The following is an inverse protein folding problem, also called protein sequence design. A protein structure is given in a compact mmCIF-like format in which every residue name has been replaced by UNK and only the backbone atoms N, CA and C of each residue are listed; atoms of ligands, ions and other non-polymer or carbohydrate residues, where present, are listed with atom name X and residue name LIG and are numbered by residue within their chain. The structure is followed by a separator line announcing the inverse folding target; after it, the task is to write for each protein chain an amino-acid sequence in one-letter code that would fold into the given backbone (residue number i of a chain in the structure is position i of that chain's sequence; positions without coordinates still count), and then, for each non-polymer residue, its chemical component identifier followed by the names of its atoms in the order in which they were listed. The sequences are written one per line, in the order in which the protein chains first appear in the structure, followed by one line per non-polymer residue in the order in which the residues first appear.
data_IF_883091792612
#
_entry.id   IF_883091792612
#
_cell.length_a   1.000
_cell.length_b   1.000
_cell.length_c   1.000
_cell.angle_alpha   90.00
_cell.angle_beta   90.00
_cell.angle_gamma   90.00
#
_symmetry.space_group_name_H-M   'P 1'
#
loop_
_entity.id
_entity.type
_entity.pdbx_description
1 polymer ?
#
# COMPACT_ATOMS: atom_id res chain seq x y z
N UNK A 1 -6.40 20.44 -33.05
CA UNK A 1 -6.77 20.37 -31.82
C UNK A 1 -6.41 19.25 -31.11
N UNK A 2 -5.47 18.82 -30.24
CA UNK A 2 -5.33 17.96 -29.85
C UNK A 2 -6.08 17.78 -28.74
N UNK A 3 -7.47 16.60 -28.92
CA UNK A 3 -8.24 16.24 -27.76
C UNK A 3 -7.68 15.30 -26.60
N UNK A 4 -7.17 15.98 -25.54
CA UNK A 4 -6.42 15.66 -24.34
C UNK A 4 -6.95 13.73 -24.17
N UNK A 5 -5.97 13.06 -24.06
CA UNK A 5 -6.43 11.76 -23.69
C UNK A 5 -7.28 11.51 -23.01
N UNK A 6 -8.20 10.78 -22.87
CA UNK A 6 -9.04 10.68 -21.62
C UNK A 6 -8.51 9.39 -20.61
N UNK A 7 -7.51 9.48 -21.03
CA UNK A 7 -6.44 8.08 -19.87
C UNK A 7 -4.82 9.01 -19.88
N UNK A 8 -4.96 10.31 -20.41
CA UNK A 8 -3.90 11.07 -19.86
C UNK A 8 -3.57 10.99 -18.51
N UNK A 9 -2.53 10.93 -18.00
CA UNK A 9 -1.87 11.45 -16.01
C UNK A 9 -1.74 12.84 -16.49
N UNK A 10 -2.91 13.13 -15.18
CA UNK A 10 -3.49 14.54 -15.03
C UNK A 10 -2.48 15.35 -14.00
N UNK A 11 -1.61 14.48 -13.20
CA UNK A 11 -0.66 14.56 -12.38
C UNK A 11 0.52 13.90 -12.85
N UNK A 12 2.05 14.91 -12.28
CA UNK A 12 2.67 14.82 -12.04
C UNK A 12 3.55 14.09 -10.62
N UNK A 13 4.09 13.05 -10.46
CA UNK A 13 4.80 13.54 -8.96
C UNK A 13 6.01 14.43 -9.07
N UNK A 14 6.27 14.64 -7.93
CA UNK A 14 7.45 15.11 -7.90
C UNK A 14 8.43 14.28 -7.79
N UNK A 15 9.78 14.64 -7.89
CA UNK A 15 11.12 14.05 -7.14
C UNK A 15 11.25 13.20 -6.15
N UNK A 16 10.80 13.80 -4.83
CA UNK A 16 10.18 13.00 -3.81
C UNK A 16 9.26 11.71 -3.65
N UNK A 17 8.00 12.16 -4.41
CA UNK A 17 6.98 11.82 -4.07
C UNK A 17 7.41 10.44 -4.74
N UNK A 18 7.91 10.36 -6.54
CA UNK A 18 8.04 9.52 -7.00
C UNK A 18 9.38 8.53 -6.51
N UNK A 19 10.51 8.70 -6.01
CA UNK A 19 11.42 8.26 -5.55
C UNK A 19 10.58 7.74 -4.46
N UNK A 20 10.14 8.34 -3.15
CA UNK A 20 9.78 8.10 -2.00
C UNK A 20 8.76 6.60 -2.05
N UNK A 21 8.05 6.89 -3.23
CA UNK A 21 6.67 5.84 -3.62
C UNK A 21 7.56 4.54 -4.19
N UNK A 22 8.63 4.56 -4.80
CA UNK A 22 9.31 3.40 -5.31
C UNK A 22 9.94 3.14 -4.12
N UNK A 23 10.62 3.57 -2.99
CA UNK A 23 11.39 3.21 -2.09
C UNK A 23 10.68 2.49 -1.21
N UNK A 24 9.67 3.26 -0.81
CA UNK A 24 8.34 2.60 -0.25
C UNK A 24 8.03 1.02 -0.73
N UNK A 25 7.90 1.41 -2.09
CA UNK A 25 6.74 0.02 -2.31
C UNK A 25 8.63 -1.44 -2.61
N UNK A 26 9.14 -0.72 -2.84
CA UNK A 26 10.83 -1.74 -2.20
C UNK A 26 10.95 -2.02 -0.94
N UNK A 27 10.71 -1.77 -0.37
CA UNK A 27 10.78 -2.23 1.35
C UNK A 27 9.48 -2.80 1.52
N UNK A 28 8.00 -2.51 1.59
CA UNK A 28 7.01 -3.21 1.28
C UNK A 28 7.20 -4.68 0.89
N UNK A 29 7.96 -4.48 -0.24
CA UNK A 29 8.03 -6.37 -1.27
C UNK A 29 8.79 -7.15 -0.42
N UNK A 30 10.20 -6.11 -0.20
CA UNK A 30 11.27 -7.11 0.55
C UNK A 30 10.83 -7.53 2.05
N UNK A 31 9.74 -6.93 2.97
CA UNK A 31 9.52 -7.58 3.66
C UNK A 31 8.34 -8.50 3.01
N UNK A 32 7.60 -8.54 1.95
CA UNK A 32 6.85 -9.62 1.50
C UNK A 32 7.87 -10.63 1.38
N UNK A 33 9.03 -11.04 1.17
CA UNK A 33 10.23 -11.72 0.76
C UNK A 33 10.42 -12.27 1.29
N UNK A 34 10.35 -11.87 2.96
CA UNK A 34 11.15 -12.39 4.25
C UNK A 34 9.98 -13.25 4.97
N UNK A 35 8.81 -13.06 4.17
CA UNK A 35 7.70 -13.89 4.84
C UNK A 35 8.16 -15.79 4.81
N UNK A 36 9.04 -15.93 3.99
CA UNK A 36 9.44 -17.19 3.41
C UNK A 36 11.20 -16.95 4.67
N UNK A 37 11.66 -18.14 5.36
CA UNK A 37 12.92 -17.56 5.62
C UNK A 37 13.67 -18.09 4.83
N UNK A 38 15.02 -17.23 4.75
CA UNK A 38 16.40 -16.68 4.06
C UNK A 38 16.55 -15.32 3.92
N UNK A 39 17.39 -14.99 3.07
CA UNK A 39 18.22 -13.87 3.05
C UNK A 39 17.65 -12.58 3.49
N UNK A 40 16.41 -12.60 3.03
CA UNK A 40 15.61 -11.41 2.96
C UNK A 40 14.62 -11.12 4.75
N UNK A 41 15.44 -11.81 5.46
CA UNK A 41 15.18 -11.35 6.67
C UNK A 41 16.08 -10.50 7.44
N UNK A 42 15.65 -9.60 8.58
CA UNK A 42 16.28 -9.21 9.15
C UNK A 42 16.50 -9.14 10.49
N UNK A 43 17.62 -9.75 11.35
CA UNK A 43 17.48 -9.97 12.71
C UNK A 43 17.48 -8.93 13.50
N UNK A 44 17.82 -8.03 13.19
CA UNK A 44 17.27 -7.00 14.50
C UNK A 44 15.62 -6.83 13.72
N UNK A 45 14.79 -6.44 13.03
CA UNK A 45 13.58 -7.10 13.13
C UNK A 45 12.97 -8.08 14.11
N UNK A 46 13.68 -8.83 13.98
CA UNK A 46 13.06 -10.21 14.33
C UNK A 46 13.31 -10.00 16.34
N UNK A 47 14.76 -9.23 16.57
CA UNK A 47 14.85 -9.66 18.09
C UNK A 47 13.97 -8.05 18.32
N UNK A 48 13.54 -7.58 17.81
CA UNK A 48 12.59 -6.01 18.02
C UNK A 48 11.36 -6.53 18.11
N UNK A 49 10.60 -7.49 17.16
CA UNK A 49 9.11 -8.30 17.03
C UNK A 49 9.22 -9.18 16.63
N UNK A 50 9.01 -10.32 17.78
CA UNK A 50 9.50 -11.79 17.95
C UNK A 50 7.64 -12.01 16.75
N UNK A 51 8.55 -12.85 15.91
CA UNK A 51 7.07 -13.03 15.53
C UNK A 51 6.45 -12.09 13.87
N UNK A 52 7.04 -11.01 14.13
CA UNK A 52 6.76 -9.94 12.80
C UNK A 52 6.72 -10.78 11.49
N UNK A 53 7.59 -11.50 11.05
CA UNK A 53 7.99 -12.62 9.40
C UNK A 53 6.85 -13.31 9.59
N UNK A 54 6.05 -13.67 10.95
CA UNK A 54 5.04 -14.86 10.52
C UNK A 54 3.82 -14.01 9.97
N UNK A 55 3.30 -12.50 10.51
CA UNK A 55 2.42 -11.72 9.96
C UNK A 55 2.31 -10.80 8.80
N UNK A 56 4.07 -10.88 8.28
CA UNK A 56 4.28 -9.36 7.31
C UNK A 56 3.52 -9.41 6.52
N UNK A 57 2.81 -10.59 6.00
CA UNK A 57 2.31 -10.74 4.50
C UNK A 57 1.52 -9.66 4.30
N UNK A 58 0.11 -9.97 5.33
CA UNK A 58 -1.18 -9.41 5.08
C UNK A 58 -0.74 -7.67 5.50
N UNK A 59 0.33 -7.13 5.82
CA UNK A 59 0.68 -5.65 6.46
C UNK A 59 1.22 -5.31 4.51
N UNK A 60 2.17 -6.04 4.01
CA UNK A 60 2.98 -5.94 2.42
C UNK A 60 2.16 -6.05 1.56
N UNK A 61 0.95 -7.10 1.85
CA UNK A 61 0.83 -7.78 0.44
C UNK A 61 -0.42 -5.80 0.49
N UNK A 62 -1.61 -5.67 1.62
CA UNK A 62 -2.20 -4.60 1.86
C UNK A 62 -1.44 -3.49 1.50
N UNK A 63 -0.11 -2.92 1.89
CA UNK A 63 0.93 -1.82 1.61
C UNK A 63 0.77 -1.88 0.21
N UNK A 64 1.61 -2.76 -0.48
CA UNK A 64 1.70 -2.78 -2.47
C UNK A 64 0.19 -2.43 -2.69
N UNK A 65 -0.96 -3.33 -2.49
CA UNK A 65 -1.91 -2.98 -3.13
C UNK A 65 -2.38 -1.93 -3.23
N UNK A 66 -2.74 -1.17 -2.16
CA UNK A 66 -3.35 0.20 -1.97
C UNK A 66 -2.30 1.10 -2.64
N UNK A 67 -0.78 1.39 -2.38
CA UNK A 67 0.03 2.27 -2.69
C UNK A 67 0.54 2.38 -3.95
N UNK A 68 0.58 1.08 -4.94
CA UNK A 68 0.46 0.99 -6.16
C UNK A 68 -0.63 1.75 -6.88
N UNK A 69 -1.66 1.25 -6.36
CA UNK A 69 -3.00 1.16 -7.39
C UNK A 69 -3.17 2.50 -7.09
N UNK A 70 -3.47 3.21 -5.70
CA UNK A 70 -3.72 4.64 -5.30
C UNK A 70 -2.78 5.84 -5.89
N UNK A 71 -1.34 5.23 -6.12
CA UNK A 71 -0.23 6.20 -6.63
C UNK A 71 -0.85 6.53 -8.22
N UNK A 72 -1.09 5.37 -8.41
CA UNK A 72 -1.50 5.74 -10.44
C UNK A 72 -3.09 6.57 -10.35
N UNK A 73 -3.92 6.25 -9.24
CA UNK A 73 -5.21 6.87 -9.46
C UNK A 73 -4.83 8.40 -9.04
N UNK A 74 -4.26 8.95 -8.27
CA UNK A 74 -3.74 9.98 -7.86
C UNK A 74 -3.57 10.52 -8.96
N UNK A 75 -2.11 10.02 -9.73
CA UNK A 75 -1.56 10.82 -11.09
C UNK A 75 -3.17 10.87 -12.00
N UNK A 76 -3.27 10.00 -12.20
CA UNK A 76 -4.56 10.19 -13.04
C UNK A 76 -5.95 10.90 -12.45
N UNK A 77 -5.81 11.70 -11.30
CA UNK A 77 -6.88 12.61 -11.22
C UNK A 77 -7.91 12.23 -10.55
N UNK A 78 -8.08 11.31 -9.89
CA UNK A 78 -8.86 10.47 -9.09
C UNK A 78 -8.27 11.17 -7.27
N UNK A 79 -9.83 11.55 -6.86
CA UNK A 79 -10.17 12.24 -6.08
C UNK A 79 -9.62 11.15 -4.85
N UNK A 80 -8.80 11.50 -3.84
CA UNK A 80 -8.20 10.94 -2.43
C UNK A 80 -9.28 10.47 -1.83
N UNK A 81 -10.78 11.08 -1.80
CA UNK A 81 -11.54 9.97 -1.10
C UNK A 81 -11.70 8.90 -1.32
N UNK A 82 -11.61 8.17 -3.33
CA UNK A 82 -11.77 7.04 -4.09
C UNK A 82 -10.70 6.37 -3.24
N UNK A 83 -9.25 6.68 -3.04
CA UNK A 83 -8.47 5.98 -2.20
C UNK A 83 -9.35 5.86 -0.82
N UNK A 84 -9.53 6.75 -0.08
CA UNK A 84 -9.86 6.47 1.10
C UNK A 84 -11.02 4.90 1.41
N UNK A 85 -12.06 5.26 0.27
CA UNK A 85 -13.01 4.10 0.20
C UNK A 85 -12.39 2.91 -0.54
N UNK A 86 -11.18 2.71 -0.78
CA UNK A 86 -10.53 1.55 -1.17
C UNK A 86 -9.46 0.87 -0.09
N UNK A 87 -9.24 1.78 0.67
CA UNK A 87 -8.31 1.57 2.08
C UNK A 87 -9.33 1.47 3.03
N UNK A 88 -10.79 1.72 3.07
CA UNK A 88 -11.76 0.99 3.94
C UNK A 88 -12.16 -0.49 3.49
N UNK A 89 -12.16 -0.41 2.09
CA UNK A 89 -12.84 -1.89 1.56
C UNK A 89 -11.74 -3.06 2.24
N UNK A 90 -10.33 -2.18 1.42
CA UNK A 90 -9.12 -3.62 1.84
C UNK A 90 -8.44 -3.53 3.41
N UNK A 91 -9.30 -2.94 4.22
CA UNK A 91 -9.20 -3.20 5.51
C UNK A 91 -10.37 -4.05 6.27
N UNK A 92 -11.14 -3.85 5.53
CA UNK A 92 -12.68 -4.43 5.98
C UNK A 92 -12.67 -6.23 5.00
N UNK A 93 -11.95 -6.11 4.10
CA UNK A 93 -11.43 -7.27 3.52
C UNK A 93 -10.40 -8.13 4.53
N UNK A 94 -9.66 -7.42 5.17
CA UNK A 94 -8.23 -7.92 5.92
C UNK A 94 -9.21 -8.93 7.34
N UNK A 95 -10.01 -7.93 8.46
CA UNK A 95 -11.21 -8.42 9.13
C UNK A 95 -12.10 -9.64 8.33
N UNK A 96 -12.59 -9.70 7.12
CA UNK A 96 -13.49 -10.43 6.92
C UNK A 96 -12.81 -12.09 6.69
N UNK A 97 -11.85 -11.45 6.17
CA UNK A 97 -10.68 -12.82 5.40
C UNK A 97 -10.50 -13.53 7.03
N UNK A 98 -10.37 -13.06 7.81
CA UNK A 98 -9.75 -13.76 9.11
C UNK A 98 -10.80 -14.20 10.20
N UNK A 99 -12.02 -13.56 9.78
CA UNK A 99 -12.77 -13.37 11.14
C UNK A 99 -14.30 -14.64 10.31
N UNK A 100 -14.17 -14.70 9.13
CA UNK A 100 -15.68 -15.32 8.32
C UNK A 100 -15.38 -16.27 7.79
N UNK A 101 -13.58 -16.06 6.98
CA UNK A 101 -13.03 -17.56 6.40
C UNK A 101 -13.00 -18.74 7.02
N UNK A 102 -13.25 -19.24 8.13
CA UNK A 102 -13.12 -19.88 9.47
C UNK A 102 -12.42 -21.70 8.61
N UNK A 103 -13.23 -21.75 7.50
CA UNK A 103 -12.62 -22.76 6.45
C UNK A 103 -11.81 -23.03 6.25
N UNK A 104 -11.06 -21.93 5.51
CA UNK A 104 -9.89 -21.81 4.95
C UNK A 104 -8.75 -21.33 5.60
N UNK A 105 -8.96 -20.74 6.47
CA UNK A 105 -7.68 -20.27 7.24
C UNK A 105 -7.92 -20.17 8.85
N UNK A 106 -7.34 -20.59 9.70
CA UNK A 106 -7.60 -20.30 11.56
C UNK A 106 -7.20 -18.79 11.93
N UNK A 107 -8.26 -18.90 12.94
CA UNK A 107 -8.63 -17.14 13.33
C UNK A 107 -7.27 -16.78 13.14
N UNK A 108 -6.40 -16.00 12.85
CA UNK A 108 -5.40 -15.03 14.27
C UNK A 108 -5.58 -13.31 13.83
N UNK A 109 -6.16 -12.88 14.66
CA UNK A 109 -6.77 -11.35 14.93
C UNK A 109 -5.36 -10.46 14.68
N UNK A 110 -4.09 -11.33 14.81
CA UNK A 110 -2.71 -10.28 14.30
C UNK A 110 -2.93 -10.03 12.74
N UNK A 111 -2.89 -11.15 12.13
CA UNK A 111 -2.74 -11.07 10.49
C UNK A 111 -4.08 -9.65 10.16
N UNK A 112 -4.71 -9.64 10.95
CA UNK A 112 -5.68 -8.87 10.30
C UNK A 112 -5.18 -7.24 10.92
N UNK A 113 -4.80 -7.47 11.92
CA UNK A 113 -4.48 -6.01 12.64
C UNK A 113 -3.15 -5.67 11.89
N UNK A 114 -1.99 -6.23 10.74
CA UNK A 114 -1.24 -6.48 10.54
C UNK A 114 -1.69 -5.67 8.62
N UNK A 115 -2.39 -6.39 8.41
CA UNK A 115 -3.04 -5.82 7.17
C UNK A 115 -3.79 -4.32 7.61
N UNK A 116 -4.58 -4.09 8.15
CA UNK A 116 -5.02 -2.68 8.91
C UNK A 116 -3.77 -1.57 8.81
N UNK A 117 -2.88 -1.97 9.50
CA UNK A 117 -1.67 -1.31 9.75
C UNK A 117 -1.01 -0.99 7.99
N UNK A 118 -1.04 -1.84 7.25
CA UNK A 118 -0.20 -1.79 5.91
C UNK A 118 -0.97 -0.90 5.30
N UNK A 119 -2.65 -0.96 5.24
CA UNK A 119 -3.57 -0.33 4.51
C UNK A 119 -3.19 0.97 5.11
N UNK A 120 -3.69 1.05 6.46
CA UNK A 120 -3.20 2.73 7.15
C UNK A 120 -2.00 3.31 7.02
N UNK A 121 -0.85 2.68 6.68
CA UNK A 121 0.58 3.30 6.08
C UNK A 121 0.50 3.73 4.64
N UNK A 122 -0.09 2.82 4.12
CA UNK A 122 0.05 3.14 2.85
C UNK A 122 -1.22 4.39 2.24
N UNK A 123 -2.37 4.27 3.16
CA UNK A 123 -3.36 5.93 2.96
C UNK A 123 -3.00 6.84 3.36
N UNK A 124 -1.76 6.98 4.65
CA UNK A 124 -1.11 8.28 4.95
C UNK A 124 0.18 8.62 4.15
N UNK A 125 0.67 7.52 3.48
CA UNK A 125 1.63 8.07 2.35
C UNK A 125 0.95 8.79 1.12
N UNK A 126 0.14 8.31 0.59
CA UNK A 126 -0.72 8.74 -0.55
C UNK A 126 -1.75 9.85 -0.68
N UNK A 127 -2.07 9.64 1.25
CA UNK A 127 -2.73 11.02 1.59
C UNK A 127 -1.46 12.35 1.54
N UNK A 128 -0.38 12.83 2.14
CA UNK A 128 0.62 13.45 1.83
C UNK A 128 1.09 13.28 0.30
N UNK A 129 1.24 12.71 -0.41
CA UNK A 129 1.56 12.31 -1.80
C UNK A 129 0.80 13.40 -2.42
N UNK A 130 -0.89 13.43 -2.37
CA UNK A 130 -2.18 14.04 -3.10
C UNK A 130 -1.81 15.49 -2.46
N UNK A 131 -1.23 16.22 -1.24
CA UNK A 131 -1.72 16.98 -0.74
C UNK A 131 -0.09 18.07 -1.05
N UNK A 132 1.23 17.14 -1.36
CA UNK A 132 2.54 18.21 -1.17
C UNK A 132 3.26 17.18 -2.31
N UNK A 133 3.06 16.19 -3.04
CA UNK A 133 3.80 15.44 -3.64
C UNK A 133 2.95 15.54 -5.47
N UNK A 134 1.95 16.29 -5.89
CA UNK A 134 1.68 16.30 -7.45
C UNK A 134 1.67 17.74 -7.52
N UNK A 135 1.74 17.68 -8.84
CA UNK A 135 2.17 18.79 -10.23
C UNK A 135 1.19 18.70 -11.07
N UNK A 136 0.27 20.21 -11.78
CA UNK A 136 -0.28 19.48 -12.23
C UNK A 136 0.46 19.31 -13.93
N UNK A 137 0.11 18.27 -14.60
CA UNK A 137 1.02 17.80 -16.05
C UNK A 137 0.99 19.11 -16.71
N UNK A 138 1.88 19.61 -17.52
CA UNK A 138 1.44 20.75 -18.68
C UNK A 138 1.24 20.21 -19.97
N UNK A 139 1.98 18.80 -20.33
CA UNK A 139 0.76 18.01 -21.19
C UNK A 139 -0.56 17.79 -21.56
N UNK A 140 -1.06 18.48 -20.44
CA UNK A 140 -2.78 18.09 -20.28
C UNK A 140 -3.69 19.51 -20.00
#
# INVERSE_FOLDING_TARGET
MDTPSPYGLRFQPTIWAALGNLLLLGIAFLLFLGRKPGAFRSQALMDLLPGFYTHVFNFSLSYLLLAGVGFLWLMMGVAVRHVAWAALALAMANLAYEFLLTLLNTRDPVDAAYGIAGTACAFTWLWGVQRFGLRPNPAT
#
